data_IF_609734711741
#
_entry.id   IF_609734711741
#
_cell.length_a   1.000
_cell.length_b   1.000
_cell.length_c   1.000
_cell.angle_alpha   90.00
_cell.angle_beta   90.00
_cell.angle_gamma   90.00
#
_symmetry.space_group_name_H-M   'P 1'
#
loop_
_entity.id
_entity.type
_entity.pdbx_description
1 polymer ?
#
# COMPACT_ATOMS: atom_id res chain seq x y z
N UNK A 1 12.62 -8.51 28.83
CA UNK A 1 11.77 -8.19 28.47
C UNK A 1 10.64 -9.20 27.28
N UNK A 2 9.51 -9.97 27.70
CA UNK A 2 8.64 -10.60 26.34
C UNK A 2 8.45 -9.83 25.29
N UNK A 3 8.45 -10.15 24.18
CA UNK A 3 8.36 -9.78 22.96
C UNK A 3 6.72 -9.50 23.00
N UNK A 4 6.40 -8.61 22.10
CA UNK A 4 4.45 -7.97 22.45
C UNK A 4 3.71 -9.25 21.33
N UNK A 5 2.83 -9.10 21.81
CA UNK A 5 1.39 -10.03 21.60
C UNK A 5 1.41 -9.11 20.52
N UNK A 6 0.89 -9.38 19.48
CA UNK A 6 0.08 -8.52 18.11
C UNK A 6 -1.16 -9.09 17.78
N UNK A 7 -2.63 -8.45 17.51
CA UNK A 7 -3.46 -8.72 16.64
C UNK A 7 -3.48 -7.25 15.32
N UNK A 8 -3.08 -7.98 14.36
CA UNK A 8 -3.37 -6.72 13.10
C UNK A 8 -4.60 -6.82 13.09
N UNK A 9 -5.31 -5.81 12.53
CA UNK A 9 -6.72 -5.81 12.05
C UNK A 9 -6.98 -5.44 10.63
N UNK A 10 -5.49 -4.83 9.96
CA UNK A 10 -5.33 -4.41 8.54
C UNK A 10 -4.16 -5.51 8.25
N UNK A 11 -4.74 -5.48 6.63
CA UNK A 11 -3.38 -6.12 5.90
C UNK A 11 -2.27 -5.19 5.54
N UNK A 12 -2.25 -3.86 5.28
CA UNK A 12 -1.53 -3.36 5.01
C UNK A 12 -0.40 -2.75 6.60
N UNK A 13 -1.01 -3.05 8.10
CA UNK A 13 -0.21 -3.18 8.99
C UNK A 13 0.45 -5.08 8.98
N UNK A 14 -0.04 -5.87 8.67
CA UNK A 14 0.60 -7.00 8.81
C UNK A 14 1.59 -7.02 8.02
N UNK A 15 1.58 -6.54 6.96
CA UNK A 15 2.82 -6.38 5.79
C UNK A 15 3.39 -5.54 6.33
N UNK A 16 3.57 -4.40 6.93
CA UNK A 16 4.60 -3.70 7.82
C UNK A 16 5.01 -4.70 8.84
N UNK A 17 4.86 -5.47 9.84
CA UNK A 17 5.15 -6.00 10.90
C UNK A 17 5.49 -7.45 9.95
N UNK A 18 5.61 -7.84 8.96
CA UNK A 18 6.52 -8.88 8.55
C UNK A 18 7.87 -8.51 7.87
N UNK A 19 7.24 -7.13 7.22
CA UNK A 19 8.61 -6.16 6.62
C UNK A 19 9.62 -6.03 7.93
N UNK A 20 8.92 -5.80 9.26
CA UNK A 20 9.95 -5.07 10.49
C UNK A 20 10.68 -6.62 10.77
N UNK A 21 10.39 -7.88 10.30
CA UNK A 21 10.85 -8.94 10.88
C UNK A 21 10.21 -9.33 12.38
N UNK A 22 8.95 -8.89 12.39
CA UNK A 22 8.22 -9.09 13.32
C UNK A 22 6.92 -10.19 13.57
N UNK A 23 6.69 -10.62 12.11
CA UNK A 23 5.59 -11.99 11.90
C UNK A 23 5.58 -12.89 12.90
N UNK A 24 6.68 -13.25 13.94
CA UNK A 24 6.30 -13.78 15.14
C UNK A 24 5.46 -13.24 15.76
N UNK A 25 5.53 -12.38 16.24
CA UNK A 25 4.77 -11.59 17.24
C UNK A 25 3.20 -11.76 17.04
N UNK A 26 2.51 -12.35 15.55
CA UNK A 26 1.61 -11.78 15.49
C UNK A 26 0.86 -13.04 15.98
N UNK A 27 -0.40 -12.67 16.80
CA UNK A 27 -1.10 -13.89 17.09
C UNK A 27 -2.47 -14.00 16.46
N UNK A 28 -2.91 -13.02 15.98
CA UNK A 28 -4.09 -13.14 15.79
C UNK A 28 -3.91 -12.18 14.08
N UNK A 29 -4.96 -12.39 13.32
CA UNK A 29 -4.96 -11.71 11.90
C UNK A 29 -6.45 -11.55 11.45
N UNK A 30 -6.28 -10.61 10.39
CA UNK A 30 -7.67 -10.41 9.60
C UNK A 30 -7.91 -11.46 8.64
N UNK A 31 -8.83 -11.98 7.92
CA UNK A 31 -9.15 -13.19 7.04
C UNK A 31 -8.02 -12.22 5.60
N UNK A 32 -8.21 -11.23 5.58
CA UNK A 32 -7.20 -10.89 4.14
C UNK A 32 -5.77 -10.04 4.57
N UNK A 33 -5.59 -10.64 5.52
CA UNK A 33 -3.72 -10.58 5.74
C UNK A 33 -3.26 -11.52 5.01
N UNK A 34 -2.25 -11.27 3.95
CA UNK A 34 -1.34 -12.24 3.40
C UNK A 34 0.27 -12.31 4.19
N UNK A 35 0.21 -13.83 4.63
CA UNK A 35 1.43 -13.59 5.23
C UNK A 35 2.83 -15.08 4.45
N UNK A 36 2.44 -15.01 3.02
CA UNK A 36 2.29 -16.19 1.98
C UNK A 36 3.96 -16.08 1.37
N UNK A 37 4.12 -14.99 1.46
CA UNK A 37 5.96 -14.38 1.11
C UNK A 37 6.24 -14.63 1.99
N UNK A 38 6.44 -14.36 3.45
CA UNK A 38 7.28 -14.78 4.57
C UNK A 38 7.43 -16.30 4.96
N UNK A 39 7.49 -17.42 4.12
CA UNK A 39 7.70 -18.71 3.76
C UNK A 39 8.75 -19.43 4.57
N UNK A 40 9.37 -18.42 4.54
CA UNK A 40 11.14 -18.80 5.44
C UNK A 40 10.59 -18.22 6.82
N UNK A 41 9.93 -17.50 7.62
CA UNK A 41 9.96 -16.97 9.07
C UNK A 41 8.58 -17.92 10.10
N UNK A 42 7.98 -18.70 9.25
CA UNK A 42 6.66 -19.58 9.55
C UNK A 42 7.31 -20.62 10.47
N UNK A 43 8.81 -21.88 9.81
CA UNK A 43 9.45 -22.33 10.11
C UNK A 43 10.36 -22.38 11.39
N UNK A 44 10.71 -21.94 11.70
CA UNK A 44 11.98 -21.64 12.64
C UNK A 44 11.67 -21.54 14.42
N UNK A 45 10.82 -20.88 14.49
CA UNK A 45 10.85 -20.70 16.27
C UNK A 45 9.11 -21.16 17.04
N UNK A 46 8.67 -22.09 16.31
CA UNK A 46 7.41 -23.13 16.75
C UNK A 46 6.23 -22.45 17.42
N UNK A 47 5.92 -21.11 17.14
CA UNK A 47 4.64 -20.37 17.09
C UNK A 47 3.72 -20.74 16.08
N UNK A 48 2.54 -21.09 16.18
CA UNK A 48 1.19 -21.14 15.07
C UNK A 48 0.89 -20.62 14.39
N UNK A 49 0.79 -20.59 13.21
CA UNK A 49 0.25 -19.70 12.36
C UNK A 49 -0.78 -18.61 13.26
N UNK A 50 -0.74 -17.32 12.49
CA UNK A 50 -1.54 -16.42 14.11
C UNK A 50 -3.21 -17.05 13.43
N UNK A 51 -3.91 -16.74 15.01
CA UNK A 51 -4.81 -17.16 14.88
C UNK A 51 -6.15 -15.70 13.54
N UNK A 52 -6.80 -16.68 12.92
CA UNK A 52 -8.06 -15.51 12.18
C UNK A 52 -9.03 -15.06 13.13
N UNK A 53 -9.25 -13.79 12.79
CA UNK A 53 -10.64 -13.10 13.34
C UNK A 53 -11.30 -12.42 12.80
N UNK A 54 -11.76 -13.00 11.98
CA UNK A 54 -12.49 -12.44 11.03
C UNK A 54 -12.47 -11.17 9.79
N UNK A 55 -13.28 -10.52 9.21
CA UNK A 55 -13.09 -9.60 8.08
C UNK A 55 -12.27 -8.32 8.51
N UNK A 56 -11.51 -7.86 7.76
CA UNK A 56 -11.12 -6.20 7.86
C UNK A 56 -11.79 -5.45 8.41
N UNK A 57 -13.05 -5.16 8.49
CA UNK A 57 -14.32 -4.22 8.85
C UNK A 57 -14.93 -5.00 9.86
N UNK A 58 -15.08 -6.06 10.09
CA UNK A 58 -15.95 -7.01 10.97
C UNK A 58 -15.36 -7.67 11.75
N UNK A 59 -14.32 -7.80 12.57
CA UNK A 59 -13.36 -8.87 12.99
C UNK A 59 -14.65 -9.33 14.42
N UNK A 60 -14.18 -10.52 14.67
CA UNK A 60 -14.79 -11.00 15.84
C UNK A 60 -13.97 -10.19 16.90
N UNK A 61 -14.25 -9.65 17.92
CA UNK A 61 -13.73 -8.78 18.91
C UNK A 61 -13.16 -9.44 20.29
N UNK A 62 -14.48 -10.19 20.58
CA UNK A 62 -14.46 -11.30 21.38
C UNK A 62 -13.33 -12.28 21.39
N UNK A 63 -13.08 -12.73 20.20
CA UNK A 63 -11.93 -13.91 19.97
C UNK A 63 -10.39 -12.49 19.38
N UNK A 64 -10.59 -11.45 19.35
CA UNK A 64 -9.24 -10.66 19.26
C UNK A 64 -9.46 -10.57 20.94
N UNK A 65 -9.74 -9.98 21.70
CA UNK A 65 -9.85 -10.13 23.12
C UNK A 65 -9.27 -10.97 23.80
N UNK A 66 -9.67 -12.37 23.46
CA UNK A 66 -9.65 -13.81 23.98
C UNK A 66 -7.97 -14.28 23.47
N UNK A 67 -7.64 -13.64 22.67
CA UNK A 67 -6.25 -13.97 22.28
C UNK A 67 -5.01 -12.99 23.12
N UNK A 68 -5.24 -12.29 24.16
CA UNK A 68 -4.80 -11.15 25.39
C UNK A 68 -3.43 -10.85 24.30
N UNK A 69 -3.59 -9.74 23.65
CA UNK A 69 -2.89 -8.85 23.09
C UNK A 69 -2.25 -7.79 23.73
N UNK A 70 -1.36 -7.97 23.48
CA UNK A 70 -0.20 -6.71 24.44
C UNK A 70 -0.73 -5.08 23.51
N UNK A 71 -0.80 -4.88 21.82
CA UNK A 71 -1.12 -4.37 21.67
C UNK A 71 -2.11 -4.51 20.16
N UNK A 72 -3.37 -4.14 19.86
CA UNK A 72 -4.08 -4.31 18.43
C UNK A 72 -3.48 -3.21 17.56
N UNK A 73 -3.53 -3.42 15.90
CA UNK A 73 -2.81 -2.91 15.01
C UNK A 73 -4.38 -2.66 14.13
N UNK A 74 -4.29 -1.16 14.27
CA UNK A 74 -5.69 -0.94 12.93
C UNK A 74 -4.93 0.35 11.77
N UNK A 75 -5.75 0.21 10.28
CA UNK A 75 -5.18 1.04 10.19
C UNK A 75 -6.44 1.97 8.97
N UNK A 76 -6.46 2.81 8.59
CA UNK A 76 -7.52 3.53 7.50
C UNK A 76 -8.17 4.04 8.19
N UNK A 77 -9.10 5.31 7.68
CA UNK A 77 -9.79 6.07 9.16
C UNK A 77 -11.64 5.14 8.65
N UNK A 78 -11.81 3.76 7.47
CA UNK A 78 -12.81 3.07 7.89
C UNK A 78 -12.58 2.20 8.97
N UNK A 79 -11.52 1.82 9.97
CA UNK A 79 -11.12 1.41 10.74
C UNK A 79 -11.41 2.16 12.09
N UNK A 80 -12.30 3.42 12.13
CA UNK A 80 -11.93 4.52 13.35
C UNK A 80 -12.86 3.96 14.22
N UNK A 81 -13.67 3.46 13.83
CA UNK A 81 -14.35 2.98 15.04
C UNK A 81 -14.56 1.97 15.45
N UNK A 82 -13.63 0.83 15.02
CA UNK A 82 -13.42 -0.54 15.41
C UNK A 82 -12.22 -0.47 15.90
N UNK A 83 -11.32 0.87 15.92
CA UNK A 83 -10.33 0.77 16.84
C UNK A 83 -11.04 1.41 18.09
N UNK A 84 -11.76 2.19 17.79
CA UNK A 84 -12.64 3.01 19.27
C UNK A 84 -13.81 1.33 20.10
N UNK A 85 -14.03 0.66 19.12
CA UNK A 85 -14.37 -0.65 19.44
C UNK A 85 -13.80 -1.62 20.38
N UNK A 86 -12.50 -1.39 19.97
CA UNK A 86 -11.26 -2.10 20.59
C UNK A 86 -10.83 -1.89 22.14
N UNK A 87 -10.80 -0.05 21.91
CA UNK A 87 -10.24 0.62 23.44
C UNK A 87 -11.59 0.29 24.49
N UNK A 88 -13.22 0.54 24.00
CA UNK A 88 -13.70 -0.06 24.85
C UNK A 88 -14.41 -0.82 25.19
N UNK A 89 -13.37 -2.31 24.79
CA UNK A 89 -12.55 -3.34 25.76
C UNK A 89 -11.63 -3.58 25.98
N UNK A 90 -11.16 -2.35 26.27
CA UNK A 90 -9.76 -2.25 27.40
C UNK A 90 -8.56 -2.71 26.74
N UNK A 91 -8.75 -2.63 25.22
CA UNK A 91 -7.86 -3.35 24.27
C UNK A 91 -6.64 -1.81 24.20
N UNK A 92 -5.21 -2.43 24.26
CA UNK A 92 -4.37 -1.64 23.74
C UNK A 92 -4.17 -0.95 22.42
N UNK A 93 -4.42 -0.13 21.28
CA UNK A 93 -4.74 0.08 20.03
C UNK A 93 -4.03 1.07 19.33
N UNK A 94 -2.54 0.38 18.43
CA UNK A 94 -1.74 1.48 17.83
C UNK A 94 -2.99 2.04 16.42
N UNK A 95 -3.73 2.82 15.91
CA UNK A 95 -4.47 3.03 14.99
C UNK A 95 -3.20 4.36 14.37
N UNK A 96 -3.97 4.11 12.54
CA UNK A 96 -2.83 4.85 11.74
C UNK A 96 -3.62 5.50 10.62
N UNK A 97 -3.92 6.50 10.03
CA UNK A 97 -4.27 7.28 9.33
C UNK A 97 -3.76 7.62 8.39
N UNK A 98 -2.97 7.16 7.64
CA UNK A 98 -1.77 7.84 6.76
C UNK A 98 -2.32 8.25 5.33
N UNK A 99 -2.16 9.61 4.76
CA UNK A 99 -2.79 10.10 3.40
C UNK A 99 -1.89 10.52 2.61
N UNK A 100 -0.79 10.97 3.06
CA UNK A 100 0.27 11.49 1.99
C UNK A 100 1.67 10.31 2.22
N UNK A 101 2.32 10.26 0.71
CA UNK A 101 3.33 9.03 0.97
C UNK A 101 4.28 9.45 2.08
N UNK A 102 4.63 10.36 2.50
CA UNK A 102 5.41 10.71 3.14
C UNK A 102 4.99 10.14 4.79
N UNK A 103 3.62 10.39 5.07
CA UNK A 103 3.41 9.13 6.42
C UNK A 103 3.31 8.11 6.33
N UNK A 104 3.07 7.70 4.95
CA UNK A 104 2.90 6.14 5.15
C UNK A 104 4.54 5.80 5.35
N UNK A 105 5.08 6.59 5.03
CA UNK A 105 7.04 6.01 5.46
C UNK A 105 7.33 6.34 7.06
N UNK A 106 6.85 7.82 7.25
CA UNK A 106 6.97 7.89 8.64
C UNK A 106 6.11 6.56 9.90
N UNK A 107 5.42 6.21 8.90
CA UNK A 107 4.30 5.29 9.80
C UNK A 107 5.50 3.77 9.83
N UNK A 108 6.13 3.52 9.23
CA UNK A 108 6.74 2.57 9.18
C UNK A 108 7.95 2.50 10.81
N UNK A 109 8.59 3.79 10.76
CA UNK A 109 9.21 3.90 12.21
C UNK A 109 8.35 3.58 13.37
N UNK A 110 7.04 4.37 13.87
CA UNK A 110 6.20 4.54 14.39
C UNK A 110 5.65 3.00 14.60
N UNK A 111 4.99 2.33 13.64
CA UNK A 111 5.03 0.61 13.38
C UNK A 111 5.83 -0.18 14.07
N UNK A 112 7.25 -0.23 14.04
CA UNK A 112 8.27 -0.53 14.35
C UNK A 112 8.41 -0.35 16.21
N UNK A 113 8.41 0.92 16.65
CA UNK A 113 7.71 0.87 17.43
C UNK A 113 6.65 -0.05 18.67
N UNK A 114 5.60 0.58 18.07
CA UNK A 114 4.55 -0.09 18.35
C UNK A 114 4.87 -1.76 18.33
N UNK A 115 5.32 -2.27 18.10
CA UNK A 115 6.00 -3.76 17.87
C UNK A 115 7.02 -4.34 18.54
N UNK A 116 7.52 -3.07 19.04
CA UNK A 116 8.88 -3.63 19.79
C UNK A 116 10.13 -3.91 19.34
N UNK A 117 9.81 -3.13 17.89
CA UNK A 117 11.66 -3.21 16.73
C UNK A 117 11.45 -1.63 16.65
N UNK A 118 12.04 -0.97 17.20
CA UNK A 118 12.11 0.35 16.69
C UNK A 118 13.21 1.04 15.86
N UNK A 119 14.08 0.25 16.20
CA UNK A 119 15.90 0.10 15.15
C UNK A 119 15.28 -0.71 13.31
N UNK A 120 14.29 -1.28 13.72
CA UNK A 120 13.85 -2.04 12.32
C UNK A 120 13.22 -1.19 11.44
N UNK A 121 12.09 -0.33 12.31
CA UNK A 121 11.21 0.54 11.92
C UNK A 121 11.98 2.00 11.29
N UNK A 122 12.92 2.27 12.29
CA UNK A 122 13.74 3.47 11.30
C UNK A 122 14.31 3.21 10.18
N UNK A 123 14.95 1.76 10.04
CA UNK A 123 16.20 1.45 9.04
C UNK A 123 14.88 1.08 7.95
N UNK A 124 13.76 0.66 7.95
CA UNK A 124 12.72 0.62 6.95
C UNK A 124 12.67 1.70 6.31
N UNK A 125 11.85 2.96 7.42
CA UNK A 125 11.48 4.08 7.16
C UNK A 125 12.91 4.73 6.10
N UNK A 126 14.26 4.69 6.78
CA UNK A 126 15.19 5.20 5.55
C UNK A 126 14.98 4.60 4.76
N UNK A 127 15.75 3.12 4.24
CA UNK A 127 15.39 2.38 3.40
C UNK A 127 14.64 2.44 2.08
N UNK A 128 13.36 3.26 2.42
CA UNK A 128 11.98 3.64 2.07
C UNK A 128 12.59 5.04 1.53
N UNK A 129 12.73 6.18 1.81
CA UNK A 129 13.27 7.47 1.71
C UNK A 129 14.43 7.12 0.74
N UNK A 130 15.49 6.17 0.51
CA UNK A 130 16.65 6.46 -0.06
C UNK A 130 16.28 5.76 -1.56
N UNK A 131 15.10 5.13 -1.43
CA UNK A 131 14.58 4.39 -2.81
C UNK A 131 13.72 5.34 -3.39
N UNK A 132 13.16 5.94 -2.82
CA UNK A 132 12.51 7.10 -3.48
C UNK A 132 13.33 8.49 -4.22
N UNK A 133 14.50 8.18 -3.07
CA UNK A 133 15.59 9.30 -3.60
C UNK A 133 15.87 8.74 -5.32
N UNK A 134 16.18 7.93 -5.33
CA UNK A 134 16.90 7.16 -5.91
C UNK A 134 15.80 6.93 -7.45
N UNK A 135 14.89 7.17 -7.55
CA UNK A 135 13.70 7.25 -8.25
C UNK A 135 13.84 8.90 -8.80
N UNK A 136 13.45 9.41 -7.85
CA UNK A 136 13.36 10.93 -8.03
C UNK A 136 14.69 11.35 -8.94
N UNK A 137 15.47 11.04 -8.52
CA UNK A 137 17.08 11.44 -9.41
C UNK A 137 17.13 10.68 -10.73
N UNK A 138 16.42 9.45 -10.55
CA UNK A 138 16.53 9.03 -12.33
C UNK A 138 15.38 9.64 -13.49
N UNK A 139 14.49 10.06 -12.89
CA UNK A 139 13.29 10.94 -13.22
C UNK A 139 13.66 12.26 -13.39
N UNK A 140 14.37 12.88 -12.99
CA UNK A 140 14.54 14.22 -12.83
C UNK A 140 14.59 15.09 -13.81
N UNK A 141 15.44 14.89 -14.80
CA UNK A 141 15.53 15.88 -16.22
C UNK A 141 14.54 15.43 -17.46
N UNK A 142 13.13 14.45 -17.01
CA UNK A 142 12.20 13.62 -18.00
C UNK A 142 10.97 14.01 -18.00
N UNK A 143 10.28 14.53 -19.03
CA UNK A 143 9.20 15.40 -19.20
C UNK A 143 8.11 14.28 -18.18
N UNK A 144 7.34 15.24 -17.83
CA UNK A 144 6.35 14.25 -17.02
C UNK A 144 4.87 13.94 -17.12
N UNK A 145 4.85 12.82 -17.79
CA UNK A 145 3.44 12.74 -18.33
C UNK A 145 2.30 12.45 -17.33
N UNK A 146 1.14 13.01 -17.76
CA UNK A 146 0.04 12.38 -16.93
C UNK A 146 -0.17 11.13 -16.34
N UNK A 147 -0.75 10.49 -15.37
CA UNK A 147 -1.57 9.29 -15.41
C UNK A 147 -2.74 9.76 -14.52
N UNK A 148 -3.53 8.77 -14.94
CA UNK A 148 -4.73 8.45 -14.66
C UNK A 148 -4.62 7.48 -13.65
N UNK A 149 -4.20 7.51 -12.41
CA UNK A 149 -5.22 6.05 -11.68
C UNK A 149 -6.07 6.02 -10.82
N UNK A 150 -6.56 4.60 -11.52
CA UNK A 150 -8.19 4.25 -11.03
C UNK A 150 -8.00 3.24 -10.40
N UNK A 151 -8.78 2.95 -8.93
CA UNK A 151 -8.98 2.41 -7.37
C UNK A 151 -10.34 1.75 -8.05
N UNK A 152 -11.76 2.28 -8.45
CA UNK A 152 -12.80 2.13 -8.76
C UNK A 152 -13.72 1.88 -10.09
N UNK A 153 -13.78 1.19 -10.54
CA UNK A 153 -14.72 1.31 -11.77
C UNK A 153 -16.40 1.30 -12.42
N UNK A 154 -17.02 1.51 -11.34
CA UNK A 154 -18.20 1.73 -11.14
C UNK A 154 -18.94 2.55 -9.92
N UNK A 155 -19.22 3.52 -9.91
CA UNK A 155 -18.63 4.73 -10.79
C UNK A 155 -16.87 4.71 -10.48
N UNK A 156 -16.26 5.41 -12.32
CA UNK A 156 -14.83 5.06 -11.97
C UNK A 156 -14.39 6.01 -10.93
N UNK A 157 -13.31 5.94 -10.19
CA UNK A 157 -12.56 6.54 -8.80
C UNK A 157 -11.49 7.22 -9.45
N UNK A 158 -10.94 7.98 -9.25
CA UNK A 158 -9.69 8.67 -9.31
C UNK A 158 -8.73 8.75 -7.83
N UNK A 159 -7.93 7.46 -8.07
CA UNK A 159 -7.31 7.15 -6.59
C UNK A 159 -6.36 8.37 -5.93
N UNK A 160 -7.10 8.41 -4.87
CA UNK A 160 -6.01 9.85 -3.83
C UNK A 160 -5.27 9.60 -2.57
N UNK A 161 -5.28 10.12 -1.26
CA UNK A 161 -4.88 9.99 -0.47
C UNK A 161 -2.94 9.70 -0.82
N UNK A 162 -2.45 8.92 -0.98
CA UNK A 162 -0.52 8.59 -1.16
C UNK A 162 -0.52 8.27 -2.64
N UNK A 163 -1.69 8.21 -3.16
CA UNK A 163 -1.90 7.77 -4.78
C UNK A 163 -1.24 9.20 -5.56
N UNK A 164 -1.44 10.44 -5.48
CA UNK A 164 -1.30 11.83 -6.11
C UNK A 164 0.47 11.67 -5.59
N UNK A 165 1.03 11.42 -4.97
CA UNK A 165 2.55 11.64 -4.43
C UNK A 165 2.86 10.61 -4.79
N UNK A 166 2.79 9.23 -4.99
CA UNK A 166 3.07 8.26 -5.51
C UNK A 166 3.99 8.09 -7.25
N UNK A 167 2.73 9.28 -7.97
CA UNK A 167 2.85 9.36 -9.08
C UNK A 167 4.05 10.53 -9.18
N UNK A 168 3.27 11.17 -8.39
CA UNK A 168 4.81 12.64 -8.81
C UNK A 168 6.51 12.47 -8.58
N UNK A 169 5.99 11.41 -7.18
CA UNK A 169 7.30 11.08 -6.86
C UNK A 169 8.13 9.85 -8.26
N UNK A 170 7.35 9.06 -8.78
CA UNK A 170 7.42 8.66 -10.06
C UNK A 170 7.54 9.52 -11.11
N UNK A 171 7.44 10.60 -10.97
CA UNK A 171 8.12 11.70 -11.97
C UNK A 171 6.81 12.06 -13.30
N UNK A 172 5.63 11.61 -12.58
CA UNK A 172 4.71 12.14 -13.66
C UNK A 172 3.39 13.27 -13.05
N UNK A 173 2.44 13.69 -13.81
CA UNK A 173 1.79 14.52 -13.31
C UNK A 173 0.25 14.01 -12.96
N UNK A 174 -0.49 13.97 -11.82
CA UNK A 174 -1.75 13.93 -11.37
C UNK A 174 -2.66 15.17 -11.09
N UNK A 175 -3.34 15.59 -11.89
CA UNK A 175 -4.27 16.36 -11.94
C UNK A 175 -5.71 16.18 -11.38
N UNK A 176 -5.95 14.74 -11.10
CA UNK A 176 -7.75 14.36 -10.39
C UNK A 176 -7.62 14.60 -9.16
N UNK A 177 -6.67 14.19 -8.00
CA UNK A 177 -6.79 14.37 -6.44
C UNK A 177 -5.71 15.40 -6.33
N UNK A 178 -6.04 15.89 -5.29
CA UNK A 178 -4.71 16.23 -4.46
C UNK A 178 -4.34 15.82 -3.21
N UNK A 179 -2.67 15.54 -2.83
CA UNK A 179 -2.57 14.46 -2.09
C UNK A 179 -2.91 14.84 -0.61
N UNK A 180 -2.97 13.81 -0.07
CA UNK A 180 -4.01 13.45 1.27
C UNK A 180 -5.45 13.58 1.59
N UNK A 181 -6.16 14.15 -0.07
CA UNK A 181 -7.31 14.04 -0.37
C UNK A 181 -7.41 12.65 -0.53
N UNK A 182 -8.89 12.18 -0.14
CA UNK A 182 -9.85 10.86 -0.73
C UNK A 182 -10.05 10.58 -1.67
N UNK A 183 -9.80 9.52 -2.20
CA UNK A 183 -10.19 9.08 -3.80
C UNK A 183 -11.95 9.69 -4.27
N UNK A 184 -11.93 9.70 -4.95
CA UNK A 184 -13.87 10.43 -5.39
C UNK A 184 -14.06 10.16 -6.88
N UNK A 185 -15.22 10.06 -6.95
CA UNK A 185 -15.23 9.85 -8.24
C UNK A 185 -15.23 10.69 -9.49
N UNK A 186 -15.14 10.45 -10.63
CA UNK A 186 -14.68 11.32 -11.48
C UNK A 186 -15.23 11.13 -13.18
N UNK A 187 -15.80 12.37 -13.20
CA UNK A 187 -16.36 12.70 -14.79
C UNK A 187 -15.66 12.11 -15.90
N UNK A 188 -16.05 11.12 -16.37
CA UNK A 188 -15.19 10.36 -17.44
C UNK A 188 -14.55 11.51 -18.65
N UNK A 189 -15.60 12.66 -18.99
CA UNK A 189 -15.04 13.95 -19.17
C UNK A 189 -14.17 14.79 -18.95
N UNK A 190 -13.61 14.55 -17.53
CA UNK A 190 -12.63 15.72 -16.91
C UNK A 190 -11.75 14.63 -17.18
N UNK A 191 -11.79 13.47 -17.44
CA UNK A 191 -10.21 12.36 -17.78
C UNK A 191 -10.05 12.71 -18.94
N UNK A 192 -10.98 12.44 -19.85
CA UNK A 192 -10.39 12.60 -21.23
C UNK A 192 -10.04 14.17 -21.29
N UNK A 193 -10.84 15.57 -20.97
CA UNK A 193 -9.94 16.78 -21.17
C UNK A 193 -8.54 16.53 -20.40
N UNK A 194 -8.34 15.98 -19.63
CA UNK A 194 -7.03 15.76 -18.63
C UNK A 194 -6.21 15.27 -20.04
N UNK A 195 -6.84 14.74 -20.83
CA UNK A 195 -5.50 14.30 -21.79
C UNK A 195 -4.43 12.70 -21.02
N UNK A 196 -4.87 12.03 -20.30
CA UNK A 196 -3.69 11.04 -19.90
C UNK A 196 -2.91 10.74 -20.63
N UNK A 197 -1.52 10.61 -20.74
CA UNK A 197 -0.52 9.70 -21.39
C UNK A 197 -0.15 8.11 -20.82
N UNK A 198 -1.10 8.03 -19.45
CA UNK A 198 -1.42 6.90 -19.40
C UNK A 198 -2.42 6.28 -18.24
N UNK A 199 -3.09 5.58 -18.47
CA UNK A 199 -4.06 5.14 -17.48
C UNK A 199 -3.82 3.63 -16.56
N UNK A 200 -3.74 3.83 -15.25
CA UNK A 200 -3.57 2.74 -14.67
C UNK A 200 -4.54 2.27 -13.48
N UNK A 201 -4.71 1.07 -13.39
CA UNK A 201 -6.06 0.19 -13.26
C UNK A 201 -5.36 -0.61 -11.70
N UNK A 202 -6.03 -0.21 -10.28
CA UNK A 202 -5.66 -1.04 -9.35
C UNK A 202 -6.78 -1.21 -8.17
N UNK A 203 -8.14 -1.81 -9.28
CA UNK A 203 -9.21 -1.72 -8.59
C UNK A 203 -8.76 -2.51 -7.02
N UNK A 204 -9.63 -2.08 -6.13
CA UNK A 204 -9.27 -2.77 -4.69
C UNK A 204 -10.16 -3.96 -4.73
N UNK A 205 -9.59 -4.73 -4.13
CA UNK A 205 -9.45 -6.66 -3.89
C UNK A 205 -9.92 -7.05 -5.44
N UNK A 206 -9.23 -6.56 -6.27
CA UNK A 206 -8.98 -7.69 -7.87
C UNK A 206 -7.85 -7.85 -8.04
N UNK A 207 -6.75 -7.41 -7.42
CA UNK A 207 -5.42 -7.88 -7.40
C UNK A 207 -5.07 -7.46 -9.39
N UNK A 208 -4.30 -8.06 -9.57
CA UNK A 208 -4.34 -7.49 -11.14
C UNK A 208 -4.95 -8.33 -12.13
N UNK A 209 -6.32 -8.49 -11.55
CA UNK A 209 -7.46 -9.91 -12.35
C UNK A 209 -8.42 -8.70 -13.17
N UNK A 210 -8.26 -7.06 -13.21
CA UNK A 210 -8.66 -6.55 -14.59
C UNK A 210 -8.28 -6.87 -15.21
N UNK A 211 -9.41 -7.00 -16.58
CA UNK A 211 -9.23 -6.92 -17.97
C UNK A 211 -8.57 -5.45 -18.87
N UNK A 212 -7.51 -5.74 -18.87
CA UNK A 212 -7.07 -4.24 -19.40
C UNK A 212 -7.83 -3.52 -21.10
N UNK A 213 -8.37 -4.75 -21.46
CA UNK A 213 -9.33 -4.90 -22.90
C UNK A 213 -10.35 -4.18 -22.50
N UNK A 214 -11.17 -4.43 -22.24
CA UNK A 214 -12.19 -4.18 -21.13
C UNK A 214 -12.24 -2.50 -20.99
N UNK A 215 -11.35 -2.10 -20.20
CA UNK A 215 -11.02 -0.63 -19.42
C UNK A 215 -10.63 0.34 -20.62
N UNK A 216 -10.06 -0.21 -22.03
CA UNK A 216 -9.26 0.35 -23.40
C UNK A 216 -10.48 0.47 -24.21
N UNK A 217 -11.62 -0.19 -24.06
CA UNK A 217 -12.67 -0.16 -25.03
C UNK A 217 -13.95 1.06 -24.30
N UNK A 218 -13.44 1.59 -23.54
CA UNK A 218 -14.46 2.89 -22.66
C UNK A 218 -13.91 4.00 -23.84
N UNK A 219 -15.07 4.77 -24.73
CA UNK A 219 -15.34 5.88 -25.00
C UNK A 219 -13.96 7.22 -25.01
N UNK A 220 -13.98 7.11 -23.42
CA UNK A 220 -12.65 8.75 -22.39
C UNK A 220 -11.47 7.47 -22.61
N UNK A 221 -11.45 6.46 -23.00
CA UNK A 221 -9.96 6.14 -22.38
C UNK A 221 -9.57 6.32 -23.74
N UNK A 222 -8.05 7.50 -24.15
CA UNK A 222 -7.64 6.90 -25.72
C UNK A 222 -5.83 7.14 -25.17
N UNK A 223 -5.73 6.02 -24.18
CA UNK A 223 -4.22 6.16 -23.61
C UNK A 223 -3.98 4.54 -23.34
N UNK A 224 -2.37 4.12 -23.48
CA UNK A 224 -2.29 2.84 -22.59
C UNK A 224 -3.10 2.44 -21.60
N UNK A 225 -3.31 1.56 -21.54
CA UNK A 225 -4.39 0.82 -20.07
C UNK A 225 -2.80 0.00 -19.49
N UNK A 226 -2.51 -0.03 -17.95
CA UNK A 226 -1.80 -0.55 -17.34
C UNK A 226 -2.58 -1.31 -16.09
N UNK A 227 -2.67 -2.89 -15.46
CA UNK A 227 -3.29 -2.84 -14.68
C UNK A 227 -1.92 -3.23 -13.72
N UNK A 228 -2.33 -2.69 -12.39
CA UNK A 228 -1.36 -3.34 -11.23
C UNK A 228 -1.96 -4.13 -9.92
N UNK A 229 -1.02 -4.51 -8.95
CA UNK A 229 -1.82 -5.78 -8.08
C UNK A 229 -2.71 -4.59 -7.19
N UNK A 230 -3.32 -3.85 -6.62
CA UNK A 230 -3.87 -3.42 -5.62
C UNK A 230 -3.12 -3.26 -4.45
N UNK A 231 -2.33 -3.91 -4.20
CA UNK A 231 -1.60 -4.35 -2.84
C UNK A 231 -0.41 -3.30 -3.16
N UNK A 232 -0.39 -2.56 -4.32
CA UNK A 232 1.24 -2.05 -4.21
C UNK A 232 0.75 -0.26 -4.65
N UNK A 233 -0.38 -0.14 -4.69
CA UNK A 233 -0.73 1.16 -4.53
C UNK A 233 -1.96 1.65 -3.54
N UNK A 234 -2.79 0.58 -3.26
CA UNK A 234 -4.02 0.56 -2.33
C UNK A 234 -4.13 0.47 -0.92
N UNK A 235 -2.87 -0.09 -0.41
CA UNK A 235 -2.34 -0.33 0.99
C UNK A 235 -1.38 0.88 1.38
N UNK A 236 -1.05 1.39 2.74
CA UNK A 236 -0.09 2.03 3.16
C UNK A 236 0.90 1.23 3.67
N UNK A 237 1.77 0.31 2.90
CA UNK A 237 2.83 -0.71 3.26
C UNK A 237 4.08 -0.37 2.43
N UNK A 238 4.88 -1.65 2.94
CA UNK A 238 6.01 -1.54 2.03
C UNK A 238 6.29 -1.94 0.97
N UNK A 239 5.34 -2.56 -0.01
CA UNK A 239 4.92 -2.69 -0.90
C UNK A 239 4.32 -1.54 -1.87
N UNK A 240 4.06 -0.21 -1.72
CA UNK A 240 3.68 1.04 -2.00
C UNK A 240 5.25 1.26 -2.61
N UNK A 241 6.11 1.36 -2.14
CA UNK A 241 7.15 2.02 -2.77
C UNK A 241 7.64 0.67 -4.38
N UNK A 242 7.25 -0.51 -3.69
CA UNK A 242 7.42 -1.28 -5.25
C UNK A 242 6.45 -0.64 -6.77
N UNK A 243 5.09 -0.16 -5.92
CA UNK A 243 4.18 0.41 -6.68
C UNK A 243 4.81 1.97 -7.21
N UNK A 244 5.34 2.57 -6.28
CA UNK A 244 5.84 3.95 -7.08
C UNK A 244 6.99 3.25 -8.17
N UNK A 245 8.08 2.52 -7.84
CA UNK A 245 9.46 2.04 -8.70
C UNK A 245 8.08 1.32 -9.87
N UNK A 246 7.10 0.89 -9.90
CA UNK A 246 6.61 0.25 -11.20
C UNK A 246 6.01 1.37 -11.72
N UNK A 247 5.18 2.37 -10.79
CA UNK A 247 4.78 3.66 -12.07
C UNK A 247 6.16 4.18 -12.77
N UNK A 248 6.88 4.52 -11.75
CA UNK A 248 8.16 4.91 -12.70
C UNK A 248 8.42 4.54 -13.94
N UNK A 249 8.69 3.31 -14.06
CA UNK A 249 9.16 2.37 -15.00
C UNK A 249 8.40 2.40 -16.21
N UNK A 250 7.01 2.35 -16.20
CA UNK A 250 5.73 2.56 -16.86
C UNK A 250 6.10 3.71 -17.57
N UNK A 251 5.95 5.09 -16.49
CA UNK A 251 6.19 6.39 -16.78
C UNK A 251 7.22 6.82 -17.87
N UNK A 252 8.39 6.03 -17.38
CA UNK A 252 9.77 6.69 -17.83
C UNK A 252 10.92 5.09 -18.38
N UNK A 253 10.13 4.53 -19.27
CA UNK A 253 10.73 2.81 -19.36
C UNK A 253 12.30 3.10 -19.91
N UNK A 254 12.81 4.14 -20.14
CA UNK A 254 14.03 4.46 -20.82
C UNK A 254 14.93 4.87 -19.72
N UNK A 255 14.45 5.17 -18.73
CA UNK A 255 15.32 5.78 -17.51
C UNK A 255 15.65 4.16 -16.59
N UNK A 256 14.98 3.64 -16.84
CA UNK A 256 15.05 2.11 -16.07
C UNK A 256 15.36 0.68 -17.26
N UNK A 257 15.51 0.91 -18.56
CA UNK A 257 16.41 0.08 -19.55
C UNK A 257 17.80 -0.30 -19.11
N UNK A 258 18.16 -1.20 -18.70
CA UNK A 258 19.84 -1.68 -18.39
C UNK A 258 20.36 -1.31 -19.71
N UNK A 259 20.96 -0.37 -19.75
CA UNK A 259 22.35 0.00 -20.83
C UNK A 259 22.99 -0.84 -20.56
N UNK A 260 23.11 -2.32 -21.51
CA UNK A 260 24.21 -2.99 -21.30
C UNK A 260 23.71 -4.30 -22.03
N UNK A 261 22.43 -4.33 -23.06
CA UNK A 261 23.59 -5.94 -23.55
C UNK A 261 24.09 -5.28 -24.94
N UNK A 262 25.91 -6.03 -24.95
CA UNK A 262 26.60 -5.43 -25.54
C UNK A 262 26.43 -6.13 -26.64
N UNK A 263 26.03 -5.50 -27.80
CA UNK A 263 25.84 -6.02 -29.08
C UNK A 263 27.49 -6.49 -29.62
N UNK A 264 27.79 -7.07 -29.11
CA UNK A 264 29.56 -7.50 -30.01
C UNK A 264 29.25 -8.18 -31.04
N UNK A 265 30.20 -8.32 -32.11
CA UNK A 265 29.61 -8.54 -33.69
C UNK A 265 30.22 -9.84 -33.60
#
# INVERSE_FOLDING_TARGET
MTDPRVVSLAPSATATVAALGAADRLVGVTNHCDLSDDADAGSAHGIGSPTAVGGWLNPDLDRVAGLDPDVVLTSDGLQADLADACRERGLDVAHREPSTLDEVVEGFATRGADVGRPEAGERLAADARERLDRIADAVADRPRPTAYCEEWSDPPMAAGNWVPDAVRAAGGRYPFVEPGERSREVDPAAVERADPDHVVVHVCGHGDRVDPAAVAERDWVDAPVHVLDDSLLNQPSPALLDGVERLARLLHPEAFSVAGADDRP
#
